data_IF_012864547777
#
_entry.id   IF_012864547777
#
_cell.length_a   1.000
_cell.length_b   1.000
_cell.length_c   1.000
_cell.angle_alpha   90.00
_cell.angle_beta   90.00
_cell.angle_gamma   90.00
#
_symmetry.space_group_name_H-M   'P 1'
#
loop_
_entity.id
_entity.type
_entity.pdbx_description
1 polymer ?
#
# COMPACT_ATOMS: atom_id res chain seq x y z
N UNK A 1 2.45 26.41 17.36
CA UNK A 1 3.73 27.17 17.09
C UNK A 1 4.50 27.95 18.27
N UNK A 2 5.68 28.02 18.10
CA UNK A 2 6.49 28.89 19.19
C UNK A 2 6.05 30.07 18.85
N UNK A 3 6.48 31.23 19.94
CA UNK A 3 5.64 32.21 19.78
C UNK A 3 7.55 33.15 19.66
N UNK A 4 7.92 34.24 18.74
CA UNK A 4 8.58 35.27 18.69
C UNK A 4 8.19 36.24 19.26
N UNK A 5 9.14 36.61 20.75
CA UNK A 5 9.01 37.40 21.10
C UNK A 5 9.66 39.52 21.07
N UNK A 6 10.91 39.04 21.54
CA UNK A 6 12.11 40.13 21.18
C UNK A 6 13.21 39.44 20.48
N UNK A 7 14.21 40.63 20.01
CA UNK A 7 15.50 40.56 20.03
C UNK A 7 16.12 41.54 20.26
N UNK A 8 17.58 41.58 20.61
CA UNK A 8 17.89 42.80 21.27
C UNK A 8 19.16 42.78 21.67
N UNK A 9 19.97 43.25 21.02
CA UNK A 9 21.26 43.61 21.36
C UNK A 9 21.73 44.23 22.77
N UNK A 10 22.21 43.04 23.30
CA UNK A 10 23.03 43.43 24.86
C UNK A 10 24.13 43.43 25.34
N UNK A 11 24.57 44.36 26.10
CA UNK A 11 25.81 44.50 26.95
C UNK A 11 26.36 43.38 27.62
N UNK A 12 26.59 42.33 27.43
CA UNK A 12 27.21 41.31 28.37
C UNK A 12 28.47 41.57 29.57
N UNK A 13 29.77 42.37 28.91
CA UNK A 13 30.50 43.10 30.30
C UNK A 13 31.38 43.80 29.54
N UNK A 14 32.32 45.17 29.58
CA UNK A 14 32.79 45.93 29.02
C UNK A 14 32.93 45.74 27.63
N UNK A 15 33.80 44.83 26.61
CA UNK A 15 33.90 44.42 25.62
C UNK A 15 32.99 43.38 24.83
N UNK A 16 32.08 42.70 25.70
CA UNK A 16 31.42 41.77 25.21
C UNK A 16 29.88 42.14 24.94
N UNK A 17 29.26 41.60 23.68
CA UNK A 17 27.48 41.76 23.54
C UNK A 17 27.39 40.33 23.17
N UNK A 18 26.09 40.23 23.25
CA UNK A 18 25.23 38.63 22.21
C UNK A 18 24.17 39.39 22.11
N UNK A 19 23.67 39.08 20.93
CA UNK A 19 22.27 39.00 20.35
C UNK A 19 20.84 38.25 22.18
N UNK A 20 20.32 38.94 22.46
CA UNK A 20 19.12 38.27 23.10
C UNK A 20 17.63 38.18 22.41
N UNK A 21 17.37 36.96 22.42
CA UNK A 21 16.17 36.60 22.05
C UNK A 21 15.12 35.95 23.20
N UNK A 22 14.32 36.54 22.40
CA UNK A 22 13.16 36.08 23.92
C UNK A 22 12.31 34.96 23.18
N UNK A 23 11.34 33.59 22.93
CA UNK A 23 11.11 32.44 22.25
C UNK A 23 10.13 31.74 23.42
N UNK A 24 8.95 31.72 23.06
CA UNK A 24 8.00 31.31 24.36
C UNK A 24 8.62 31.43 25.69
N UNK A 25 8.60 32.62 25.85
CA UNK A 25 8.70 33.16 27.55
C UNK A 25 10.52 32.59 27.65
N UNK A 26 11.44 32.22 26.86
CA UNK A 26 12.28 31.81 27.31
C UNK A 26 13.54 32.56 26.48
N UNK A 27 14.41 32.66 27.26
CA UNK A 27 15.69 33.64 26.38
C UNK A 27 16.67 32.87 26.39
N UNK A 28 16.99 33.26 25.02
CA UNK A 28 18.27 32.35 24.58
C UNK A 28 18.88 33.50 23.63
N UNK A 29 20.98 33.05 24.09
CA UNK A 29 22.10 34.08 23.75
C UNK A 29 23.01 33.58 22.70
N UNK A 30 23.03 34.59 21.66
CA UNK A 30 23.85 34.36 20.81
C UNK A 30 25.13 34.86 20.61
N UNK A 31 26.42 34.74 20.47
CA UNK A 31 27.69 35.47 20.43
C UNK A 31 28.30 35.20 19.02
N UNK A 32 27.69 34.62 17.92
CA UNK A 32 28.07 34.65 16.50
C UNK A 32 26.54 34.29 16.01
N UNK A 33 27.08 33.97 14.32
CA UNK A 33 25.82 33.89 13.31
C UNK A 33 25.70 32.39 13.27
N UNK A 34 26.46 31.74 14.00
CA UNK A 34 26.49 30.00 13.76
C UNK A 34 25.18 29.35 13.38
N UNK A 35 24.45 29.51 14.13
CA UNK A 35 23.12 28.84 14.60
C UNK A 35 22.24 29.23 13.66
N UNK A 36 22.45 30.38 12.90
CA UNK A 36 21.58 30.45 11.44
C UNK A 36 22.83 30.70 10.46
N UNK A 37 23.37 29.85 10.17
CA UNK A 37 24.77 29.24 9.18
C UNK A 37 25.19 30.91 9.04
N UNK A 38 25.46 31.91 9.67
CA UNK A 38 26.09 33.27 9.45
C UNK A 38 27.82 33.16 9.64
N UNK A 39 28.22 33.58 8.92
CA UNK A 39 29.92 34.02 9.07
C UNK A 39 30.07 34.97 10.26
N UNK A 40 29.29 35.07 10.57
CA UNK A 40 29.15 37.13 11.37
C UNK A 40 29.94 36.24 13.04
N UNK A 41 31.28 36.81 13.20
CA UNK A 41 31.63 36.93 14.32
C UNK A 41 32.01 38.34 15.30
N UNK A 42 30.46 38.65 15.56
CA UNK A 42 31.18 40.27 15.71
C UNK A 42 31.94 40.62 16.65
N UNK A 43 31.80 39.48 18.12
CA UNK A 43 32.94 39.38 19.00
C UNK A 43 34.63 39.27 18.82
N UNK A 44 35.02 39.14 17.75
CA UNK A 44 35.75 39.29 16.69
C UNK A 44 36.69 40.26 16.37
N UNK A 45 35.89 41.62 16.13
CA UNK A 45 35.83 42.47 15.86
C UNK A 45 36.79 43.66 16.74
N UNK A 46 36.88 44.43 15.95
CA UNK A 46 37.12 45.82 17.16
C UNK A 46 36.84 46.60 17.99
N UNK A 47 36.70 46.45 18.96
CA UNK A 47 35.63 46.93 20.30
C UNK A 47 34.85 48.10 19.98
N UNK A 48 35.39 49.36 19.03
CA UNK A 48 34.60 50.24 18.86
C UNK A 48 33.32 49.73 17.93
N UNK A 49 33.15 48.98 17.19
CA UNK A 49 32.86 48.11 15.99
C UNK A 49 31.73 47.23 16.56
N UNK A 50 31.75 46.24 17.37
CA UNK A 50 31.38 45.10 18.12
C UNK A 50 29.79 45.13 18.25
N UNK A 51 29.41 46.51 18.65
CA UNK A 51 28.20 46.83 18.64
C UNK A 51 27.22 46.92 17.49
N UNK A 52 28.01 47.68 16.46
CA UNK A 52 27.38 47.74 14.89
C UNK A 52 26.88 46.48 14.30
N UNK A 53 28.31 45.40 14.52
CA UNK A 53 28.45 43.99 14.07
C UNK A 53 27.20 43.23 15.07
N UNK A 54 26.90 43.25 15.88
CA UNK A 54 26.20 42.72 16.54
C UNK A 54 24.20 43.31 16.34
N UNK A 55 24.20 44.52 15.84
CA UNK A 55 23.14 44.99 14.85
C UNK A 55 22.63 44.19 13.71
N UNK A 56 24.12 44.43 12.82
CA UNK A 56 23.71 43.56 11.38
C UNK A 56 23.61 42.00 11.70
N UNK A 57 24.00 41.55 12.57
CA UNK A 57 23.60 40.14 12.95
C UNK A 57 22.31 39.95 13.32
N UNK A 58 21.81 40.76 14.35
CA UNK A 58 20.11 40.97 14.26
C UNK A 58 19.07 41.07 13.45
N UNK A 59 19.93 41.95 12.30
CA UNK A 59 18.86 41.89 10.95
C UNK A 59 18.93 40.25 10.44
N UNK A 60 20.13 39.48 10.35
CA UNK A 60 20.49 38.52 10.01
C UNK A 60 19.00 37.34 10.79
N UNK A 61 19.09 37.52 12.14
CA UNK A 61 18.44 36.58 12.74
C UNK A 61 16.73 37.24 12.54
N UNK A 62 16.60 38.15 12.70
CA UNK A 62 15.29 38.92 12.18
C UNK A 62 14.70 38.00 10.51
N UNK A 63 15.58 38.00 9.95
CA UNK A 63 14.98 37.63 8.25
C UNK A 63 14.74 36.00 8.58
N UNK A 64 15.91 35.32 9.14
CA UNK A 64 16.15 33.79 9.41
C UNK A 64 14.47 33.35 10.63
N UNK A 65 13.60 34.15 11.22
CA UNK A 65 12.97 34.31 11.94
C UNK A 65 11.69 34.22 11.33
N UNK A 66 11.61 35.01 10.29
CA UNK A 66 10.56 35.30 9.28
C UNK A 66 10.34 34.25 7.96
N UNK A 67 11.37 33.49 8.13
CA UNK A 67 11.35 32.33 7.23
C UNK A 67 11.03 30.99 7.90
N UNK A 68 10.91 31.13 9.75
CA UNK A 68 10.05 30.27 10.31
C UNK A 68 11.68 29.28 10.95
N UNK A 69 12.92 30.22 11.05
CA UNK A 69 13.67 29.65 11.89
C UNK A 69 13.39 29.87 13.75
N UNK A 70 13.54 28.91 14.62
CA UNK A 70 13.33 28.54 15.97
C UNK A 70 14.88 28.42 16.73
N UNK A 71 15.15 29.05 17.47
CA UNK A 71 15.87 28.45 18.83
C UNK A 71 16.49 27.42 18.89
N UNK A 72 15.82 26.33 18.44
CA UNK A 72 15.67 24.89 18.83
C UNK A 72 16.07 23.99 17.37
N UNK A 73 15.83 25.25 16.16
CA UNK A 73 16.60 24.32 14.71
C UNK A 73 17.83 24.13 14.98
N UNK A 74 18.35 23.38 14.49
CA UNK A 74 19.66 23.08 14.06
C UNK A 74 20.12 23.28 12.50
N UNK A 75 19.76 24.73 12.10
CA UNK A 75 19.67 25.29 10.96
C UNK A 75 21.17 24.90 10.12
N UNK A 76 22.14 24.53 10.30
CA UNK A 76 22.91 24.06 10.03
C UNK A 76 22.81 22.62 9.24
N UNK A 77 21.81 21.51 10.18
CA UNK A 77 20.98 20.93 9.61
C UNK A 77 20.46 21.10 8.60
N UNK A 78 19.53 21.53 8.31
CA UNK A 78 18.11 22.45 7.59
C UNK A 78 19.25 22.66 6.13
N UNK A 79 20.34 23.68 6.35
CA UNK A 79 20.98 24.29 5.45
C UNK A 79 21.87 23.07 4.22
N UNK A 80 22.09 22.11 4.94
CA UNK A 80 22.68 20.46 4.50
C UNK A 80 21.82 19.54 3.91
N UNK A 81 20.64 19.89 4.32
CA UNK A 81 19.52 19.06 3.53
C UNK A 81 19.44 19.26 1.86
N UNK A 82 20.05 17.87 1.17
CA UNK A 82 19.50 18.43 -0.18
C UNK A 82 18.43 18.67 -0.36
N UNK A 83 18.41 19.45 -0.83
CA UNK A 83 17.04 20.05 -1.63
C UNK A 83 16.42 18.66 -2.55
N UNK A 84 15.61 18.10 -2.21
CA UNK A 84 15.34 16.86 -3.39
C UNK A 84 13.80 17.89 -4.41
N UNK A 85 13.90 17.75 -5.66
CA UNK A 85 12.93 17.84 -6.23
C UNK A 85 11.61 17.26 -5.69
N UNK A 86 10.45 17.60 -6.17
CA UNK A 86 9.25 16.62 -5.57
C UNK A 86 9.33 15.28 -6.25
N UNK A 87 9.78 15.27 -7.35
CA UNK A 87 9.63 13.58 -8.23
C UNK A 87 10.78 13.09 -7.80
N UNK A 88 11.61 13.46 -7.13
CA UNK A 88 12.68 12.85 -6.25
C UNK A 88 12.56 12.22 -5.51
N UNK A 89 12.06 13.54 -4.27
CA UNK A 89 11.22 12.86 -2.82
C UNK A 89 10.30 11.07 -3.07
N UNK A 90 9.36 11.63 -4.17
CA UNK A 90 8.48 10.31 -4.08
C UNK A 90 9.30 9.25 -4.53
N UNK A 91 10.18 9.34 -5.48
CA UNK A 91 10.97 8.08 -6.10
C UNK A 91 12.38 7.15 -4.82
N UNK A 92 12.60 8.60 -4.34
CA UNK A 92 13.78 8.13 -3.07
C UNK A 92 12.86 7.56 -2.24
N UNK A 93 11.24 7.55 -1.57
CA UNK A 93 10.62 6.92 -1.03
C UNK A 93 10.33 5.92 -1.19
N UNK A 94 10.07 5.57 -2.15
CA UNK A 94 9.55 4.41 -2.84
C UNK A 94 11.00 3.62 -2.84
N UNK A 95 11.40 4.25 -3.52
CA UNK A 95 13.17 3.33 -3.51
C UNK A 95 13.35 2.56 -2.08
N UNK A 96 13.25 3.37 -0.87
CA UNK A 96 13.59 2.98 0.15
C UNK A 96 12.51 1.91 1.04
N UNK A 97 10.89 2.32 0.25
CA UNK A 97 10.04 1.72 1.33
C UNK A 97 10.31 0.14 0.26
N UNK A 98 10.78 0.17 -1.23
CA UNK A 98 11.11 -1.56 -1.80
C UNK A 98 12.70 -1.90 -1.32
N UNK A 99 13.13 -1.54 -0.11
CA UNK A 99 14.79 -2.33 0.03
C UNK A 99 13.75 -3.16 1.11
N UNK A 100 12.68 -3.25 1.69
CA UNK A 100 12.05 -4.36 2.19
C UNK A 100 11.46 -5.52 1.15
N UNK A 101 11.30 -6.92 1.45
CA UNK A 101 10.70 -7.34 0.59
C UNK A 101 9.06 -7.89 0.65
N UNK A 102 8.49 -7.33 0.09
CA UNK A 102 7.18 -6.89 -0.30
C UNK A 102 6.72 -7.81 -1.76
N UNK A 103 5.37 -8.30 -1.61
CA UNK A 103 5.20 -9.10 -2.79
C UNK A 103 4.61 -8.27 -3.72
N UNK A 104 4.70 -8.89 -4.82
CA UNK A 104 5.22 -8.02 -5.98
C UNK A 104 4.04 -7.24 -6.56
N UNK A 105 3.01 -8.04 -6.51
CA UNK A 105 1.69 -7.24 -6.31
C UNK A 105 1.64 -5.77 -5.61
N UNK A 106 1.74 -5.33 -4.35
CA UNK A 106 1.82 -4.78 -3.67
C UNK A 106 3.24 -3.89 -4.15
N UNK A 107 4.28 -3.85 -4.42
CA UNK A 107 5.94 -3.35 -5.39
C UNK A 107 4.82 -2.96 -6.65
N UNK A 108 4.32 -3.49 -7.40
CA UNK A 108 3.35 -2.95 -8.75
C UNK A 108 2.69 -1.61 -8.15
N UNK A 109 1.81 -1.97 -7.26
CA UNK A 109 0.72 -0.56 -6.10
C UNK A 109 1.29 0.45 -6.36
N UNK A 110 2.11 -0.02 -5.30
CA UNK A 110 3.35 1.54 -5.01
C UNK A 110 3.72 2.12 -5.78
N UNK A 111 4.45 1.65 -6.72
CA UNK A 111 5.19 2.23 -8.12
C UNK A 111 3.93 3.00 -9.06
N UNK A 112 2.90 2.15 -9.11
CA UNK A 112 1.80 2.89 -10.18
C UNK A 112 1.69 4.35 -9.32
N UNK A 113 1.33 4.25 -7.96
CA UNK A 113 0.95 5.44 -7.27
C UNK A 113 1.45 6.41 -7.40
N UNK A 114 3.33 5.97 -7.14
CA UNK A 114 4.18 7.13 -7.14
C UNK A 114 4.17 7.72 -8.83
N UNK A 115 3.59 6.74 -9.58
CA UNK A 115 3.89 7.35 -11.02
C UNK A 115 2.30 8.01 -11.65
N UNK A 116 1.35 8.09 -11.12
CA UNK A 116 0.00 8.52 -11.10
C UNK A 116 0.24 9.84 -10.37
N UNK A 117 0.90 10.15 -8.74
CA UNK A 117 1.39 11.25 -8.24
C UNK A 117 2.32 12.08 -8.68
N UNK A 118 3.45 11.53 -9.37
CA UNK A 118 3.94 12.25 -10.44
C UNK A 118 3.62 12.96 -11.48
N UNK A 119 2.74 12.54 -12.31
CA UNK A 119 2.03 12.98 -13.03
C UNK A 119 0.63 13.91 -12.94
N UNK A 120 0.37 13.60 -11.79
CA UNK A 120 -0.35 14.92 -10.85
C UNK A 120 0.11 16.01 -10.30
N UNK A 121 1.45 15.89 -9.86
CA UNK A 121 2.03 16.95 -8.71
C UNK A 121 2.44 18.16 -10.19
N UNK A 122 2.94 18.05 -11.29
CA UNK A 122 3.68 19.10 -12.12
C UNK A 122 4.14 20.23 -11.53
N UNK A 123 5.56 19.62 -10.92
CA UNK A 123 6.45 20.56 -9.90
C UNK A 123 5.67 20.73 -8.68
N UNK A 124 4.71 20.84 -7.90
CA UNK A 124 4.16 21.45 -6.90
C UNK A 124 4.95 20.98 -5.86
N UNK A 125 5.46 21.32 -4.81
CA UNK A 125 5.62 20.80 -3.28
C UNK A 125 5.11 19.67 -2.96
N UNK A 126 5.28 18.25 -2.70
CA UNK A 126 4.70 17.05 -2.09
C UNK A 126 4.42 17.69 -0.22
N UNK A 127 3.27 17.54 -0.28
CA UNK A 127 2.34 18.16 0.96
C UNK A 127 1.03 17.17 1.13
N UNK A 128 0.76 17.35 2.55
CA UNK A 128 -0.85 16.98 2.90
C UNK A 128 -1.45 16.94 1.97
N UNK A 129 -1.55 18.24 1.97
CA UNK A 129 -2.62 18.74 0.93
C UNK A 129 -2.79 18.39 -0.53
N UNK A 130 -1.79 18.60 -0.88
CA UNK A 130 -1.56 17.25 -2.46
C UNK A 130 -1.77 16.34 -3.01
N UNK A 131 -1.19 15.49 -1.77
CA UNK A 131 -1.90 14.28 -1.45
C UNK A 131 -3.72 14.52 -1.56
N UNK A 132 -3.82 14.64 -0.77
CA UNK A 132 -5.59 15.11 -0.50
C UNK A 132 -6.37 15.47 -1.62
N UNK A 133 -5.79 16.37 -2.64
CA UNK A 133 -6.28 16.97 -3.89
C UNK A 133 -6.28 15.59 -5.01
N UNK A 134 -4.85 14.93 -4.98
CA UNK A 134 -4.74 14.28 -5.71
C UNK A 134 -6.03 12.93 -5.14
N UNK A 135 -5.67 12.21 -3.98
CA UNK A 135 -7.01 11.40 -3.46
C UNK A 135 -8.52 11.82 -4.18
N UNK A 136 -8.77 12.76 -3.86
CA UNK A 136 -10.02 14.05 -4.10
C UNK A 136 -10.68 13.70 -5.77
N UNK A 137 -9.88 13.13 -6.40
CA UNK A 137 -9.70 12.95 -8.13
C UNK A 137 -11.24 12.45 -8.03
N UNK A 138 -12.16 12.82 -9.31
CA UNK A 138 -13.38 12.06 -9.65
C UNK A 138 -13.44 11.05 -10.18
N UNK A 139 -12.20 10.69 -10.76
CA UNK A 139 -11.82 9.59 -11.63
C UNK A 139 -11.79 8.32 -10.29
N UNK A 140 -11.81 8.41 -9.21
CA UNK A 140 -11.18 7.39 -8.60
C UNK A 140 -12.79 7.15 -7.53
N UNK A 141 -13.30 5.69 -7.56
CA UNK A 141 -14.17 5.13 -6.90
C UNK A 141 -13.94 4.90 -5.42
N UNK A 142 -14.94 5.54 -4.38
CA UNK A 142 -14.41 5.33 -2.91
C UNK A 142 -13.55 4.24 -2.40
N UNK A 143 -13.91 2.69 -3.06
CA UNK A 143 -12.76 1.71 -2.71
C UNK A 143 -11.37 1.84 -3.29
N UNK A 144 -11.24 2.70 -4.44
CA UNK A 144 -9.90 2.68 -4.94
C UNK A 144 -9.92 3.80 -4.06
N UNK A 145 -10.26 4.98 -3.56
CA UNK A 145 -9.25 6.39 -3.29
C UNK A 145 -9.21 5.21 -1.55
N UNK A 146 -9.61 4.43 -1.11
CA UNK A 146 -9.32 4.25 0.02
C UNK A 146 -8.20 3.01 0.02
N UNK A 147 -8.28 2.24 -1.19
CA UNK A 147 -7.04 1.47 -1.51
C UNK A 147 -5.54 2.65 -1.29
N UNK A 148 -5.97 3.56 -2.68
CA UNK A 148 -4.25 4.57 -2.90
C UNK A 148 -3.96 4.65 -1.70
N UNK A 149 -4.98 5.74 -0.89
CA UNK A 149 -4.94 5.99 0.45
C UNK A 149 -3.74 5.25 1.58
N UNK A 150 -3.88 3.97 1.76
CA UNK A 150 -3.63 2.79 2.35
C UNK A 150 -2.13 2.81 2.38
N UNK A 151 -2.02 2.85 0.91
CA UNK A 151 -0.59 3.02 0.18
C UNK A 151 0.25 4.18 -0.06
N UNK A 152 -0.26 5.07 0.15
CA UNK A 152 0.12 6.38 0.28
C UNK A 152 0.33 6.63 1.88
N UNK A 153 -0.10 6.49 2.32
CA UNK A 153 0.08 6.29 4.44
C UNK A 153 1.36 5.44 4.44
N UNK A 154 1.04 4.56 3.43
CA UNK A 154 2.47 3.81 3.84
C UNK A 154 3.53 4.18 3.74
N UNK A 155 4.06 4.79 2.40
CA UNK A 155 4.79 5.75 2.23
C UNK A 155 4.95 6.96 3.43
N UNK A 156 4.28 7.13 3.53
CA UNK A 156 4.83 8.84 4.31
C UNK A 156 5.73 8.85 5.71
N UNK A 157 5.95 7.92 5.78
CA UNK A 157 6.94 7.32 7.06
C UNK A 157 8.50 7.40 5.98
N UNK A 158 8.87 7.33 5.00
CA UNK A 158 9.54 7.50 3.88
C UNK A 158 9.90 9.04 3.52
N UNK A 159 8.88 9.52 3.12
CA UNK A 159 8.46 10.52 2.75
C UNK A 159 8.75 12.07 3.82
N UNK A 160 8.61 11.62 4.85
CA UNK A 160 9.46 12.06 6.14
C UNK A 160 10.75 12.43 6.07
N UNK A 161 11.51 11.53 5.73
CA UNK A 161 12.93 11.45 5.49
C UNK A 161 13.44 12.76 4.70
N UNK A 162 12.73 12.93 3.78
CA UNK A 162 12.81 13.59 2.81
C UNK A 162 12.00 15.60 2.61
N UNK A 163 11.59 15.49 3.49
CA UNK A 163 11.29 16.48 4.12
C UNK A 163 9.58 17.14 3.62
N UNK A 164 8.89 15.38 3.67
CA UNK A 164 7.50 15.72 3.70
C UNK A 164 7.09 16.03 4.96
N UNK A 165 6.36 16.74 5.69
CA UNK A 165 6.13 17.48 6.63
C UNK A 165 3.90 17.14 6.98
N UNK A 166 3.52 16.34 7.74
CA UNK A 166 2.63 16.53 8.80
C UNK A 166 1.75 14.83 7.75
N UNK A 167 0.78 14.56 7.69
CA UNK A 167 0.17 13.66 7.29
C UNK A 167 -1.04 13.74 6.59
N UNK A 168 -1.81 13.38 4.91
CA UNK A 168 -2.57 12.92 4.63
C UNK A 168 -3.70 12.30 5.66
N UNK A 169 -3.81 11.19 6.57
CA UNK A 169 -4.55 10.96 7.14
C UNK A 169 -5.58 11.93 8.48
N UNK A 170 -4.59 13.43 8.28
CA UNK A 170 -6.02 13.94 8.71
C UNK A 170 -6.62 15.28 7.44
N UNK A 171 -6.32 15.24 6.84
CA UNK A 171 -7.05 15.64 5.59
C UNK A 171 -8.33 15.02 4.83
N UNK A 172 -7.77 13.64 4.26
CA UNK A 172 -8.34 12.55 3.90
C UNK A 172 -8.72 11.39 4.52
N UNK A 173 -10.22 11.62 5.27
CA UNK A 173 -10.81 10.30 6.06
C UNK A 173 -10.71 9.12 5.52
N UNK A 174 -10.90 7.91 5.35
CA UNK A 174 -11.36 6.87 5.36
C UNK A 174 -12.95 7.13 4.34
N UNK A 175 -13.41 6.90 3.43
CA UNK A 175 -14.20 6.60 2.89
C UNK A 175 -15.39 5.32 3.09
N UNK A 176 -16.76 5.76 3.17
CA UNK A 176 -17.66 4.08 3.42
C UNK A 176 -17.76 4.00 2.15
N UNK A 177 -17.32 2.22 2.08
CA UNK A 177 -17.59 1.50 1.03
C UNK A 177 -18.99 1.12 1.10
N UNK A 178 -19.69 0.87 0.36
CA UNK A 178 -21.14 -0.28 0.41
C UNK A 178 -20.13 -1.75 -0.44
N UNK A 179 -20.49 -2.69 0.54
CA UNK A 179 -19.76 -4.01 0.11
C UNK A 179 -20.34 -4.78 -0.66
N UNK A 180 -19.79 -4.90 -1.65
CA UNK A 180 -20.71 -5.75 -2.78
C UNK A 180 -20.71 -7.35 -2.60
N UNK A 181 -22.23 -8.03 -2.05
CA UNK A 181 -22.11 -8.79 -2.07
C UNK A 181 -22.03 -10.13 -2.96
N UNK A 182 -21.53 -11.33 -3.19
CA UNK A 182 -21.33 -11.79 -3.69
C UNK A 182 -22.73 -13.09 -3.88
N UNK A 183 -23.81 -12.64 -4.44
CA UNK A 183 -25.13 -13.72 -4.50
C UNK A 183 -24.46 -15.12 -4.83
N UNK A 184 -25.23 -15.99 -3.71
CA UNK A 184 -24.96 -17.27 -3.73
C UNK A 184 -25.67 -17.85 -5.19
N UNK A 185 -25.44 -19.34 -5.39
CA UNK A 185 -26.43 -20.07 -6.83
C UNK A 185 -27.31 -20.66 -6.19
N UNK A 186 -28.42 -20.33 -6.82
CA UNK A 186 -29.83 -20.98 -6.60
C UNK A 186 -29.81 -22.87 -6.69
N UNK A 187 -29.56 -22.35 -8.60
CA UNK A 187 -29.43 -23.91 -8.62
C UNK A 187 -28.14 -24.30 -9.09
N UNK A 188 -27.12 -24.93 -8.53
CA UNK A 188 -25.93 -25.05 -8.53
C UNK A 188 -26.09 -26.64 -9.47
N UNK A 189 -26.48 -26.70 -9.63
CA UNK A 189 -26.52 -28.22 -10.31
C UNK A 189 -26.57 -27.83 -12.06
N UNK A 190 -27.76 -27.25 -12.31
CA UNK A 190 -27.99 -26.77 -13.71
C UNK A 190 -27.04 -25.76 -14.40
N UNK A 191 -26.02 -24.82 -13.19
CA UNK A 191 -25.37 -23.88 -14.13
C UNK A 191 -24.09 -24.85 -13.90
N UNK A 192 -23.55 -25.79 -13.17
CA UNK A 192 -22.72 -26.37 -13.66
C UNK A 192 -22.64 -27.51 -14.93
N UNK A 193 -23.65 -28.10 -15.15
CA UNK A 193 -23.59 -28.80 -16.27
C UNK A 193 -23.78 -28.10 -17.13
N UNK A 194 -24.37 -26.46 -17.25
CA UNK A 194 -24.14 -25.49 -18.68
C UNK A 194 -22.70 -25.12 -18.63
N UNK A 195 -22.00 -25.17 -17.77
CA UNK A 195 -20.44 -24.79 -17.64
C UNK A 195 -19.82 -26.14 -18.29
N UNK A 196 -20.06 -27.21 -17.78
CA UNK A 196 -19.04 -28.33 -18.15
C UNK A 196 -19.50 -28.29 -20.06
N UNK A 197 -20.82 -28.11 -20.65
CA UNK A 197 -20.69 -28.09 -21.81
C UNK A 197 -19.78 -26.79 -22.55
N UNK A 198 -19.58 -25.37 -21.44
CA UNK A 198 -18.78 -24.76 -22.24
C UNK A 198 -17.51 -24.61 -22.11
N UNK A 199 -17.41 -24.49 -21.27
CA UNK A 199 -15.85 -24.66 -21.14
C UNK A 199 -14.97 -25.81 -20.22
N UNK A 200 -14.38 -27.20 -20.34
CA UNK A 200 -13.97 -28.20 -19.15
C UNK A 200 -12.90 -27.26 -18.10
N UNK A 201 -12.24 -26.29 -18.54
CA UNK A 201 -11.33 -25.61 -17.54
C UNK A 201 -12.26 -24.79 -16.52
N UNK A 202 -13.34 -23.78 -17.10
CA UNK A 202 -13.69 -23.34 -16.00
C UNK A 202 -15.11 -24.08 -15.29
N UNK A 203 -15.68 -25.51 -15.82
CA UNK A 203 -16.06 -26.37 -15.30
C UNK A 203 -14.81 -27.02 -14.09
N UNK A 204 -13.98 -27.21 -14.27
CA UNK A 204 -12.94 -27.37 -13.07
C UNK A 204 -12.85 -26.42 -11.81
N UNK A 205 -12.74 -25.84 -12.52
CA UNK A 205 -12.66 -23.97 -11.39
C UNK A 205 -13.87 -24.07 -10.30
N UNK A 206 -14.53 -24.19 -11.28
CA UNK A 206 -16.17 -24.29 -10.51
C UNK A 206 -16.05 -25.02 -9.36
N UNK A 207 -16.13 -26.16 -9.82
CA UNK A 207 -16.05 -27.90 -8.82
C UNK A 207 -14.93 -27.20 -7.77
N UNK A 208 -14.14 -26.87 -7.82
CA UNK A 208 -13.11 -27.04 -6.56
C UNK A 208 -13.36 -26.08 -6.10
N UNK A 209 -13.89 -24.13 -6.56
CA UNK A 209 -14.55 -23.18 -5.99
C UNK A 209 -15.70 -24.02 -4.72
N UNK A 210 -16.57 -24.45 -5.08
CA UNK A 210 -17.30 -25.00 -4.48
C UNK A 210 -17.21 -25.92 -3.69
N UNK A 211 -16.78 -26.73 -3.94
CA UNK A 211 -16.25 -28.58 -3.24
C UNK A 211 -15.17 -27.89 -2.31
N UNK A 212 -13.88 -27.47 -2.54
CA UNK A 212 -12.67 -27.54 -1.91
C UNK A 212 -12.89 -26.00 -1.42
N UNK A 213 -13.55 -25.07 -1.19
CA UNK A 213 -13.79 -24.02 -1.27
C UNK A 213 -12.14 -22.99 -1.54
N UNK A 214 -11.64 -23.21 -2.76
CA UNK A 214 -10.68 -22.78 -3.22
C UNK A 214 -10.61 -21.06 -3.83
N UNK A 215 -9.76 -20.58 -3.61
CA UNK A 215 -9.87 -19.11 -4.59
C UNK A 215 -9.31 -19.34 -5.91
N UNK A 216 -10.31 -18.85 -6.89
CA UNK A 216 -10.04 -19.18 -8.10
C UNK A 216 -8.42 -18.48 -8.74
N UNK A 217 -8.40 -17.40 -8.15
CA UNK A 217 -7.04 -16.80 -9.09
C UNK A 217 -5.50 -17.02 -8.94
N UNK A 218 -5.80 -17.30 -7.54
CA UNK A 218 -4.46 -17.73 -6.50
C UNK A 218 -3.91 -19.69 -6.48
N UNK A 219 -5.26 -19.85 -5.72
CA UNK A 219 -5.63 -21.23 -5.22
C UNK A 219 -5.35 -22.32 -6.78
N UNK A 220 -6.47 -22.30 -6.98
CA UNK A 220 -6.79 -23.01 -7.54
C UNK A 220 -6.06 -22.98 -9.47
N UNK A 221 -5.83 -22.31 -9.90
CA UNK A 221 -5.10 -21.43 -11.22
C UNK A 221 -3.48 -21.88 -10.63
N UNK A 222 -2.81 -22.22 -9.20
CA UNK A 222 -1.45 -22.55 -9.31
C UNK A 222 -1.58 -23.92 -9.04
N UNK A 223 -2.79 -24.82 -9.06
CA UNK A 223 -2.45 -26.28 -8.49
C UNK A 223 -1.57 -26.67 -9.49
N UNK A 224 -0.88 -27.57 -8.60
CA UNK A 224 0.50 -28.80 -9.46
C UNK A 224 -0.02 -30.00 -9.15
N UNK A 225 0.23 -31.05 -9.80
CA UNK A 225 -0.17 -32.64 -9.50
C UNK A 225 0.99 -32.77 -7.84
N UNK A 226 1.38 -32.16 -7.27
CA UNK A 226 2.29 -32.16 -6.38
C UNK A 226 1.66 -32.12 -5.22
N UNK A 227 0.43 -30.96 -5.67
CA UNK A 227 -0.07 -30.37 -4.45
C UNK A 227 -1.17 -31.62 -4.30
N UNK A 228 -1.53 -33.07 -4.76
CA UNK A 228 -3.00 -34.12 -4.45
C UNK A 228 -1.91 -34.84 -3.97
N UNK A 229 -2.54 -36.05 -2.72
CA UNK A 229 -2.11 -37.07 -2.94
C UNK A 229 -2.30 -38.45 -3.62
N UNK A 230 -2.39 -39.38 -3.59
CA UNK A 230 -2.35 -40.10 -4.88
C UNK A 230 -3.65 -40.54 -5.20
N UNK A 231 -4.83 -40.56 -3.95
CA UNK A 231 -6.04 -41.11 -4.36
C UNK A 231 -6.76 -40.02 -4.82
N UNK A 232 -6.26 -38.50 -4.91
CA UNK A 232 -7.35 -37.00 -5.19
C UNK A 232 -8.02 -37.43 -4.31
N UNK A 233 -7.79 -37.86 -2.97
CA UNK A 233 -8.73 -37.39 -1.81
C UNK A 233 -8.66 -36.36 -0.93
N UNK A 234 -7.34 -35.14 -1.28
CA UNK A 234 -6.71 -34.04 -0.30
C UNK A 234 -5.98 -33.13 -1.39
N UNK A 235 -5.80 -31.94 -1.45
CA UNK A 235 -5.12 -31.11 -1.97
C UNK A 235 -4.34 -30.60 -0.62
N UNK A 236 -2.72 -30.71 -0.60
CA UNK A 236 -2.13 -29.92 0.28
C UNK A 236 -1.69 -28.03 -0.12
N UNK A 237 -2.40 -27.34 0.45
CA UNK A 237 -1.73 -26.04 0.29
C UNK A 237 -0.57 -25.64 1.13
N UNK A 238 0.48 -25.27 0.09
CA UNK A 238 1.49 -24.64 0.78
C UNK A 238 1.18 -22.80 1.45
N UNK A 239 1.84 -22.31 2.71
CA UNK A 239 1.22 -21.26 3.00
C UNK A 239 1.78 -20.05 1.55
N UNK A 240 3.12 -20.30 0.74
CA UNK A 240 3.28 -19.61 -0.17
C UNK A 240 2.00 -19.52 -1.59
N UNK A 241 1.12 -20.06 -1.44
CA UNK A 241 0.14 -20.28 -2.40
C UNK A 241 -1.25 -19.79 -1.84
N UNK A 242 -1.23 -19.48 -1.19
CA UNK A 242 -2.39 -18.99 -0.20
C UNK A 242 -2.19 -16.87 0.53
N UNK A 243 -3.38 -17.04 0.49
CA UNK A 243 -3.48 -15.69 0.73
C UNK A 243 -3.44 -15.63 3.15
N UNK A 244 -3.23 -16.43 3.02
CA UNK A 244 -3.27 -16.45 4.75
C UNK A 244 -1.67 -16.70 4.93
N UNK A 245 -0.69 -17.09 4.51
CA UNK A 245 0.54 -17.61 4.38
C UNK A 245 0.58 -19.26 5.20
N UNK A 246 -0.73 -20.17 5.65
CA UNK A 246 -0.53 -20.64 6.41
C UNK A 246 -0.86 -22.13 5.67
N UNK A 247 -0.15 -23.40 6.08
CA UNK A 247 0.03 -24.67 5.04
C UNK A 247 -1.60 -24.96 5.79
N UNK A 248 -2.39 -25.68 4.68
CA UNK A 248 -3.89 -26.17 4.85
C UNK A 248 -4.01 -27.46 3.85
N UNK A 249 -4.55 -27.99 4.68
CA UNK A 249 -5.07 -29.34 3.52
C UNK A 249 -6.61 -29.14 3.62
N UNK A 250 -6.95 -29.67 2.38
CA UNK A 250 -8.32 -29.61 1.85
C UNK A 250 -8.98 -31.00 1.37
N UNK A 251 -10.28 -31.38 1.71
CA UNK A 251 -10.24 -32.66 1.24
C UNK A 251 -11.27 -32.58 -0.28
N UNK A 252 -11.19 -33.31 -1.15
CA UNK A 252 -11.44 -33.41 -2.26
C UNK A 252 -13.02 -34.03 -2.22
N UNK A 253 -14.16 -33.70 -2.56
CA UNK A 253 -15.34 -34.40 -2.65
C UNK A 253 -15.86 -35.35 -3.31
N UNK A 254 -15.82 -36.78 -3.51
CA UNK A 254 -16.10 -37.74 -4.36
C UNK A 254 -16.46 -37.24 -5.45
N UNK A 255 -17.55 -36.29 -6.01
CA UNK A 255 -18.38 -35.64 -6.97
C UNK A 255 -16.98 -35.13 -7.99
N UNK A 256 -16.05 -34.53 -7.42
CA UNK A 256 -14.73 -34.06 -8.43
C UNK A 256 -13.88 -34.92 -8.90
N UNK A 257 -13.08 -35.51 -7.61
CA UNK A 257 -12.43 -37.39 -8.31
C UNK A 257 -12.53 -37.64 -9.48
N UNK A 258 -13.25 -37.67 -10.12
CA UNK A 258 -13.42 -38.58 -11.65
C UNK A 258 -12.80 -37.70 -12.84
N UNK A 259 -13.31 -36.34 -12.66
CA UNK A 259 -13.45 -34.89 -12.67
C UNK A 259 -11.33 -34.72 -12.88
N UNK A 260 -10.79 -34.52 -12.30
CA UNK A 260 -8.86 -34.72 -11.85
C UNK A 260 -8.29 -35.94 -12.37
N UNK A 261 -9.00 -36.93 -11.99
CA UNK A 261 -8.63 -38.34 -12.85
C UNK A 261 -8.38 -38.04 -13.85
N UNK A 262 -9.74 -37.60 -14.98
CA UNK A 262 -9.57 -37.52 -16.31
C UNK A 262 -8.22 -36.89 -16.90
N UNK A 263 -7.82 -35.90 -15.82
CA UNK A 263 -6.98 -34.88 -16.25
C UNK A 263 -5.28 -35.43 -16.03
N UNK A 264 -5.14 -36.53 -14.79
CA UNK A 264 -4.17 -36.93 -14.61
C UNK A 264 -3.42 -37.95 -15.76
N UNK A 265 -2.61 -37.53 -16.58
CA UNK A 265 -2.08 -38.56 -16.91
C UNK A 265 -0.72 -38.72 -16.82
N UNK A 266 -0.20 -40.34 -16.96
CA UNK A 266 1.16 -41.09 -16.29
C UNK A 266 2.54 -40.13 -16.67
N UNK A 267 2.06 -39.87 -17.33
CA UNK A 267 3.44 -39.07 -17.98
C UNK A 267 3.85 -37.58 -17.43
N UNK A 268 2.85 -36.70 -16.88
CA UNK A 268 2.89 -35.71 -16.16
C UNK A 268 4.23 -35.38 -15.04
N UNK A 269 4.67 -35.16 -14.98
CA UNK A 269 6.08 -35.01 -13.85
C UNK A 269 5.13 -34.32 -12.79
N UNK A 270 5.23 -34.45 -11.43
CA UNK A 270 4.44 -34.02 -10.62
C UNK A 270 3.93 -32.28 -10.10
N UNK A 271 5.08 -31.99 -10.96
CA UNK A 271 5.32 -30.37 -10.58
C UNK A 271 4.54 -29.72 -12.09
N UNK A 272 4.05 -30.61 -12.72
CA UNK A 272 3.19 -30.04 -13.97
C UNK A 272 1.39 -29.58 -13.15
N UNK A 273 1.42 -27.82 -13.67
CA UNK A 273 -0.11 -27.66 -13.31
C UNK A 273 -1.27 -27.97 -14.00
N UNK A 274 -2.21 -28.31 -13.03
CA UNK A 274 -3.32 -29.43 -13.18
C UNK A 274 -4.31 -28.85 -14.60
N UNK A 275 -3.95 -27.17 -14.84
CA UNK A 275 -5.06 -27.11 -16.04
C UNK A 275 -4.47 -27.09 -17.32
N UNK A 276 -2.88 -26.43 -17.31
CA UNK A 276 -1.99 -26.37 -18.29
C UNK A 276 -1.00 -27.63 -18.81
N UNK A 277 -1.03 -28.38 -18.18
CA UNK A 277 -0.13 -29.80 -17.88
C UNK A 277 1.28 -29.31 -17.82
N UNK A 278 1.51 -28.00 -18.10
CA UNK A 278 3.32 -27.63 -18.11
C UNK A 278 3.56 -26.82 -16.26
N UNK A 279 4.67 -27.01 -16.24
CA UNK A 279 5.34 -26.31 -15.44
C UNK A 279 4.39 -24.83 -15.37
N UNK A 280 4.44 -24.03 -16.12
CA UNK A 280 3.86 -22.43 -16.02
C UNK A 280 2.54 -22.82 -16.35
N UNK A 281 2.08 -22.04 -14.83
CA UNK A 281 -0.07 -22.10 -15.04
C UNK A 281 -0.28 -20.51 -15.68
N UNK A 282 -1.55 -21.06 -16.21
CA UNK A 282 -2.19 -20.01 -17.01
C UNK A 282 -1.94 -18.61 -16.54
N UNK A 283 -2.22 -16.82 -17.31
CA UNK A 283 -2.42 -16.36 -16.70
C UNK A 283 -3.02 -15.95 -16.03
N UNK A 284 -2.94 -14.92 -14.93
CA UNK A 284 -3.74 -14.42 -13.53
C UNK A 284 -5.35 -14.18 -14.22
N UNK A 285 -5.63 -13.53 -15.25
CA UNK A 285 -7.11 -13.69 -15.66
C UNK A 285 -8.30 -14.94 -16.03
N UNK A 286 -6.93 -15.11 -16.36
CA UNK A 286 -7.76 -17.17 -17.18
C UNK A 286 -8.89 -17.26 -17.20
N UNK A 287 -9.66 -17.54 -15.49
CA UNK A 287 -10.62 -17.79 -15.32
C UNK A 287 -11.70 -16.76 -14.80
N UNK A 288 -11.38 -15.45 -14.53
CA UNK A 288 -12.18 -14.34 -14.77
C UNK A 288 -12.57 -14.11 -16.04
N UNK A 289 -11.33 -13.72 -17.25
CA UNK A 289 -12.03 -14.27 -18.85
C UNK A 289 -12.97 -15.13 -19.24
N UNK A 290 -12.95 -15.97 -18.82
CA UNK A 290 -13.72 -17.30 -19.13
C UNK A 290 -15.15 -17.53 -18.43
N UNK A 291 -15.04 -17.03 -16.82
CA UNK A 291 -16.58 -16.49 -16.25
C UNK A 291 -17.39 -15.27 -17.09
N UNK A 292 -16.12 -14.13 -17.70
CA UNK A 292 -17.10 -13.26 -18.42
C UNK A 292 -17.46 -13.35 -19.85
N UNK A 293 -16.90 -14.65 -20.56
CA UNK A 293 -17.55 -15.24 -21.44
C UNK A 293 -18.64 -15.51 -21.27
N UNK A 294 -18.79 -16.73 -20.05
CA UNK A 294 -19.78 -17.65 -20.10
C UNK A 294 -21.22 -16.60 -19.24
N UNK A 295 -20.68 -15.65 -18.68
CA UNK A 295 -21.62 -14.34 -18.18
C UNK A 295 -22.71 -13.90 -19.86
N UNK A 296 -22.14 -13.59 -20.56
CA UNK A 296 -22.73 -13.61 -22.04
C UNK A 296 -23.83 -14.43 -22.71
N UNK A 297 -23.04 -15.90 -22.37
CA UNK A 297 -23.37 -16.99 -23.34
C UNK A 297 -24.83 -17.43 -22.17
N UNK A 298 -25.00 -17.29 -21.06
CA UNK A 298 -26.18 -18.31 -20.28
C UNK A 298 -26.47 -17.49 -19.70
N UNK A 299 -28.02 -17.81 -19.91
CA UNK A 299 -29.55 -17.06 -19.56
C UNK A 299 -29.41 -17.36 -17.84
N UNK A 300 -28.62 -18.45 -17.41
CA UNK A 300 -29.38 -18.82 -15.96
C UNK A 300 -28.37 -18.49 -14.68
N UNK A 301 -27.65 -17.22 -15.51
CA UNK A 301 -27.01 -16.31 -14.00
C UNK A 301 -27.91 -15.34 -13.44
N UNK A 302 -27.88 -14.67 -12.61
CA UNK A 302 -28.35 -13.78 -11.55
C UNK A 302 -27.87 -12.48 -11.81
N UNK A 303 -27.86 -10.97 -11.51
CA UNK A 303 -27.11 -10.14 -11.28
C UNK A 303 -26.47 -10.75 -10.13
N UNK A 304 -25.08 -10.11 -10.16
CA UNK A 304 -24.34 -9.86 -8.61
C UNK A 304 -23.86 -11.38 -8.41
N UNK A 305 -24.06 -12.41 -9.36
CA UNK A 305 -23.51 -13.90 -9.47
C UNK A 305 -22.00 -13.87 -10.24
N UNK A 306 -21.17 -13.94 -9.50
CA UNK A 306 -19.62 -13.55 -9.62
C UNK A 306 -18.68 -15.54 -9.48
N UNK A 307 -17.60 -15.45 -9.90
CA UNK A 307 -16.59 -16.67 -9.79
C UNK A 307 -16.37 -17.05 -8.61
N UNK A 308 -16.69 -15.77 -7.92
CA UNK A 308 -16.47 -16.08 -6.37
C UNK A 308 -17.76 -16.36 -5.70
N UNK A 309 -18.99 -16.24 -6.45
CA UNK A 309 -20.13 -16.86 -5.37
C UNK A 309 -20.26 -18.18 -5.47
N UNK A 310 -19.25 -19.20 -6.24
CA UNK A 310 -19.00 -20.64 -5.99
C UNK A 310 -18.44 -20.78 -4.78
N UNK A 311 -17.26 -20.42 -4.27
CA UNK A 311 -16.94 -20.31 -3.19
C UNK A 311 -18.32 -20.19 -1.95
N UNK A 312 -18.89 -18.95 -2.33
CA UNK A 312 -19.42 -18.81 -0.95
C UNK A 312 -21.23 -19.64 -1.30
N UNK A 313 -21.69 -20.18 -2.43
CA UNK A 313 -22.37 -21.64 -2.14
C UNK A 313 -22.11 -22.69 -1.76
N UNK A 314 -20.92 -22.67 -2.12
CA UNK A 314 -20.13 -24.29 -1.12
C UNK A 314 -20.33 -23.58 0.20
N UNK A 315 -19.97 -22.87 0.34
CA UNK A 315 -19.64 -22.08 1.81
C UNK A 315 -21.19 -22.85 3.15
N UNK A 316 -21.73 -22.15 2.03
CA UNK A 316 -23.49 -22.16 2.75
C UNK A 316 -23.95 -23.63 2.83
N UNK A 317 -23.76 -24.52 1.68
CA UNK A 317 -24.16 -25.57 1.71
C UNK A 317 -23.69 -26.39 2.59
N UNK A 318 -22.21 -26.08 3.01
CA UNK A 318 -21.56 -27.21 3.65
C UNK A 318 -21.55 -26.78 5.75
N UNK A 319 -22.20 -25.47 5.84
CA UNK A 319 -22.95 -25.06 6.61
C UNK A 319 -24.23 -25.28 7.09
N UNK A 320 -25.24 -25.57 6.07
CA UNK A 320 -26.43 -26.09 5.75
C UNK A 320 -26.30 -27.96 6.28
N UNK A 321 -25.59 -28.52 5.50
CA UNK A 321 -25.04 -29.79 5.75
C UNK A 321 -24.87 -30.30 7.21
N UNK A 322 -24.11 -28.88 7.87
CA UNK A 322 -23.03 -29.48 9.15
C UNK A 322 -23.46 -28.83 10.29
N UNK A 323 -24.32 -27.94 10.11
CA UNK A 323 -24.46 -26.66 11.22
C UNK A 323 -23.54 -26.18 11.73
N UNK A 324 -22.22 -26.46 11.16
CA UNK A 324 -20.65 -26.26 12.33
C UNK A 324 -20.12 -24.61 11.30
N UNK A 325 -19.67 -23.80 11.71
CA UNK A 325 -18.90 -22.62 11.26
C UNK A 325 -17.48 -23.44 11.41
N UNK A 326 -17.01 -23.90 12.14
CA UNK A 326 -15.89 -24.51 12.24
C UNK A 326 -15.55 -25.33 11.23
N UNK A 327 -16.12 -26.45 10.92
CA UNK A 327 -15.73 -27.02 9.71
C UNK A 327 -15.41 -26.16 8.44
N UNK A 328 -16.00 -24.77 8.25
CA UNK A 328 -15.74 -24.28 7.33
C UNK A 328 -14.19 -23.39 7.67
N UNK A 329 -13.85 -23.57 8.52
CA UNK A 329 -12.72 -22.82 8.79
C UNK A 329 -11.32 -23.66 8.95
N UNK A 330 -11.71 -24.88 8.90
CA UNK A 330 -10.62 -25.78 8.76
C UNK A 330 -10.05 -26.39 7.63
#
# INVERSE_FOLDING_TARGET
MGHFQSINVIKVSRSRFCISLMWDGKRYRFYNGQTIASTARPNALPVKTRRQGFENLSIEFQRVINVGWTPMDNWKERLNKKTYSNREVLNLALKDKLKKDYSLEYQKKLRWIVKEMNAFNKERRISPKLAAEFLNQPKWSPAMRNNIRGHFLSLEDKLHQYGYEGSVKRLCKKERVTETLHKPFKDVSSILNDIASFDKRLHLCCLLAYGCLLRPHREIRLLTWNDFNEDLTMISLSGNQNKGRRNRIVPIPAYIRPFLAALRHSDYAGGANVFTGLKSPYGRGIFGDLWGRYKRHSNLLEEGQTLYSWRHSGAIDIFKRTGSITKLQK
#
